data_IF_714836967359
#
_entry.id   IF_714836967359
#
_cell.length_a   1.000
_cell.length_b   1.000
_cell.length_c   1.000
_cell.angle_alpha   90.00
_cell.angle_beta   90.00
_cell.angle_gamma   90.00
#
_symmetry.space_group_name_H-M   'P 1'
#
loop_
_entity.id
_entity.type
_entity.pdbx_description
1 polymer ?
#
# COMPACT_ATOMS: atom_id res chain seq x y z
N UNK A 1 -1.02 -21.60 -1.96
CA UNK A 1 -0.73 -20.26 -2.73
C UNK A 1 -1.70 -19.23 -2.26
N UNK A 2 -2.04 -18.22 -1.64
CA UNK A 2 -3.11 -16.91 -1.21
C UNK A 2 -2.94 -16.26 -2.69
N UNK A 3 -4.55 -16.03 -3.11
CA UNK A 3 -4.58 -15.31 -4.20
C UNK A 3 -4.35 -13.53 -3.41
N UNK A 4 -3.51 -12.69 -4.03
CA UNK A 4 -3.89 -11.33 -3.87
C UNK A 4 -4.70 -10.67 -4.14
N UNK A 5 -5.53 -9.63 -3.59
CA UNK A 5 -6.87 -9.20 -3.52
C UNK A 5 -5.86 -7.57 -4.43
N UNK A 6 -6.52 -7.72 -5.68
CA UNK A 6 -6.24 -6.08 -6.01
C UNK A 6 -7.79 -5.89 -6.40
N UNK A 7 -7.27 -3.94 -6.34
CA UNK A 7 -8.35 -3.01 -6.54
C UNK A 7 -7.64 -1.74 -6.99
N UNK A 8 -8.43 -0.72 -7.50
CA UNK A 8 -8.11 0.37 -8.50
C UNK A 8 -9.18 1.77 -7.39
N UNK A 9 -8.31 2.23 -6.70
CA UNK A 9 -8.52 3.83 -6.32
C UNK A 9 -8.38 5.01 -6.52
N UNK A 10 -8.56 5.98 -6.43
CA UNK A 10 -7.84 7.09 -6.15
C UNK A 10 -6.58 7.00 -7.39
N UNK A 11 -6.96 6.46 -8.80
CA UNK A 11 -5.46 6.45 -9.48
C UNK A 11 -4.30 5.52 -9.23
N UNK A 12 -4.23 4.90 -7.96
CA UNK A 12 -3.56 3.92 -7.68
C UNK A 12 -4.11 2.56 -7.66
N UNK A 13 -3.35 1.65 -8.56
CA UNK A 13 -3.85 0.36 -8.39
C UNK A 13 -2.93 -0.53 -6.92
N UNK A 14 -3.98 -0.55 -5.59
CA UNK A 14 -3.55 -1.88 -4.70
C UNK A 14 -3.46 -2.83 -4.86
N UNK A 15 -2.56 -3.78 -4.29
CA UNK A 15 -2.65 -4.91 -4.22
C UNK A 15 -2.27 -5.22 -2.65
N UNK A 16 -2.86 -5.94 -2.04
CA UNK A 16 -2.87 -6.58 -0.86
C UNK A 16 -2.27 -8.75 -0.56
N UNK A 17 -1.79 -8.24 -0.08
CA UNK A 17 -0.81 -9.49 0.07
C UNK A 17 -0.63 -9.95 1.56
N UNK A 18 -1.77 -10.72 2.03
CA UNK A 18 -1.57 -11.14 3.17
C UNK A 18 -0.64 -12.40 3.90
N UNK A 19 0.34 -12.93 4.61
CA UNK A 19 0.34 -14.46 5.07
C UNK A 19 0.30 -14.31 6.47
N UNK A 20 0.30 -15.87 6.82
CA UNK A 20 0.33 -15.75 8.23
C UNK A 20 0.94 -14.63 9.35
N UNK A 21 2.24 -14.31 9.11
CA UNK A 21 2.93 -13.30 10.01
C UNK A 21 3.33 -11.44 9.21
N UNK A 22 2.40 -11.54 8.32
CA UNK A 22 2.50 -10.11 7.71
C UNK A 22 1.41 -9.91 6.77
N UNK A 23 1.21 -8.71 6.62
CA UNK A 23 0.40 -7.95 5.49
C UNK A 23 0.73 -6.86 4.82
N UNK A 24 0.84 -7.04 3.79
CA UNK A 24 1.56 -6.03 2.94
C UNK A 24 0.75 -5.42 1.83
N UNK A 25 0.72 -3.99 1.90
CA UNK A 25 -0.55 -3.28 0.79
C UNK A 25 0.65 -2.72 0.15
N UNK A 26 0.80 -2.58 -0.91
CA UNK A 26 1.05 -1.82 -2.39
C UNK A 26 0.54 -1.15 -3.42
N UNK A 27 0.42 0.19 -3.59
CA UNK A 27 0.03 1.05 -4.03
C UNK A 27 0.50 1.87 -5.37
N UNK A 28 -0.02 0.88 -6.86
CA UNK A 28 1.34 1.85 -7.55
C UNK A 28 0.56 2.63 -8.73
N UNK A 29 0.64 3.53 -9.24
CA UNK A 29 0.49 4.82 -10.29
C UNK A 29 1.69 5.43 -11.09
N UNK A 30 1.47 4.64 -12.33
CA UNK A 30 2.74 4.26 -13.30
C UNK A 30 3.68 3.88 -13.01
N UNK A 31 5.06 4.83 -13.16
CA UNK A 31 6.32 3.98 -12.67
C UNK A 31 6.42 4.52 -10.95
N UNK A 32 6.00 4.97 -10.14
CA UNK A 32 6.42 5.13 -8.56
C UNK A 32 4.93 4.57 -8.44
N UNK A 33 5.33 4.06 -7.02
CA UNK A 33 4.39 3.11 -5.84
C UNK A 33 4.94 2.91 -4.47
N UNK A 34 3.87 3.40 -3.84
CA UNK A 34 4.33 2.67 -1.99
C UNK A 34 3.86 1.56 -1.72
N UNK A 35 5.19 0.90 -1.05
CA UNK A 35 4.29 -0.13 -0.02
C UNK A 35 4.54 0.12 1.54
N UNK A 36 3.49 -0.44 2.09
CA UNK A 36 2.86 -0.34 3.34
C UNK A 36 3.50 -1.80 3.84
N UNK A 37 3.76 -2.27 5.37
CA UNK A 37 4.02 -3.03 5.79
C UNK A 37 3.91 -3.49 6.98
N UNK A 38 2.39 -4.51 7.97
CA UNK A 38 2.29 -4.58 8.84
C UNK A 38 1.95 -5.89 9.80
N UNK A 39 1.41 -6.10 10.98
CA UNK A 39 0.83 -7.61 11.12
C UNK A 39 -0.42 -7.60 10.55
N UNK A 40 -1.23 -6.30 10.91
CA UNK A 40 -2.49 -6.14 10.19
C UNK A 40 -2.84 -5.46 9.26
N UNK A 41 -3.78 -5.91 8.48
CA UNK A 41 -4.14 -5.01 7.42
C UNK A 41 -3.86 -2.96 7.30
N UNK A 42 -4.59 -3.05 8.63
CA UNK A 42 -4.61 -1.61 9.29
C UNK A 42 -3.23 -1.06 9.65
N UNK A 43 -2.54 -1.46 10.29
CA UNK A 43 -0.75 -1.42 10.14
C UNK A 43 -0.26 -1.02 8.51
N UNK A 44 -0.95 -2.06 7.83
CA UNK A 44 0.03 -2.04 6.56
C UNK A 44 -0.37 -0.95 5.67
N UNK A 45 -2.02 -0.69 5.76
CA UNK A 45 -2.44 0.66 5.57
C UNK A 45 -1.83 2.34 6.04
N UNK A 46 -1.54 2.38 7.34
CA UNK A 46 -1.19 3.31 8.20
C UNK A 46 0.39 3.80 7.60
N UNK A 47 1.31 2.69 7.81
CA UNK A 47 2.17 2.78 6.51
C UNK A 47 2.67 3.17 5.78
N UNK A 48 1.82 2.59 4.55
CA UNK A 48 1.75 2.98 3.04
C UNK A 48 1.04 4.03 2.77
N UNK A 49 0.37 5.20 4.21
CA UNK A 49 -0.36 6.27 3.99
C UNK A 49 0.53 7.50 4.29
N UNK A 50 1.40 6.73 5.33
CA UNK A 50 2.50 7.49 5.89
C UNK A 50 3.75 7.79 4.47
N UNK A 51 3.82 6.87 4.15
CA UNK A 51 5.18 6.66 2.58
C UNK A 51 4.42 7.65 1.70
N UNK A 52 2.99 7.46 1.38
CA UNK A 52 2.32 8.29 0.15
C UNK A 52 2.66 9.79 1.12
N UNK A 53 2.02 10.28 2.07
CA UNK A 53 2.33 11.13 2.78
C UNK A 53 3.62 12.35 2.70
N UNK A 54 4.85 11.25 3.02
CA UNK A 54 5.88 11.90 2.92
C UNK A 54 6.78 12.13 1.25
N UNK A 55 5.66 12.01 0.23
CA UNK A 55 6.45 11.32 -0.52
C UNK A 55 5.31 12.40 -2.10
N UNK A 56 4.35 13.02 -1.14
CA UNK A 56 3.69 14.00 -1.82
C UNK A 56 4.79 15.24 -1.49
N UNK A 57 5.11 15.87 -2.48
CA UNK A 57 5.58 17.23 -1.89
C UNK A 57 4.77 17.75 -1.40
N UNK A 58 4.88 18.48 -0.31
CA UNK A 58 3.96 20.04 0.46
C UNK A 58 3.96 20.52 -0.43
N UNK A 59 2.38 20.62 -1.31
CA UNK A 59 2.45 21.87 -1.66
C UNK A 59 2.62 23.10 -1.38
N UNK A 60 3.50 23.74 -2.13
CA UNK A 60 3.65 25.29 -1.71
C UNK A 60 2.48 25.93 -0.93
#
# INVERSE_FOLDING_TARGET
MKTPVTFEANGFKYVIIATNNRVEVSAHRHNSGFIGRGKTFHEALSNLNEAMEKAAPLSD
#
